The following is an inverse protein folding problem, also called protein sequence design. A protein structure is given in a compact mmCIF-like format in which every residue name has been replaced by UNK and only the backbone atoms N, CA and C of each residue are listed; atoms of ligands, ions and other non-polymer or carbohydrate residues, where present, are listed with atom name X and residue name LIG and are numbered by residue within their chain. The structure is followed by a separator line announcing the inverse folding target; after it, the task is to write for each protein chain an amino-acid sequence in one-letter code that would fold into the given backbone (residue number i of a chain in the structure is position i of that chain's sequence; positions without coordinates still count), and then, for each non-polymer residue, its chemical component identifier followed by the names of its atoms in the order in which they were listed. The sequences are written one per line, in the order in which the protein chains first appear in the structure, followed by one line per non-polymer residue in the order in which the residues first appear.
data_IF_283008005418
#
_entry.id   IF_283008005418
#
_cell.length_a   1.000
_cell.length_b   1.000
_cell.length_c   1.000
_cell.angle_alpha   90.00
_cell.angle_beta   90.00
_cell.angle_gamma   90.00
#
_symmetry.space_group_name_H-M   'P 1'
#
loop_
_entity.id
_entity.type
_entity.pdbx_description
1 polymer ?
#
# COMPACT_ATOMS: atom_id res chain seq x y z
N UNK A 1 19.57 11.81 -3.68
CA UNK A 1 18.45 10.21 -3.48
C UNK A 1 18.33 9.81 -1.85
N UNK A 2 17.82 9.97 -1.34
CA UNK A 2 17.31 9.77 0.07
C UNK A 2 17.25 8.03 0.01
N UNK A 3 18.02 8.18 1.01
CA UNK A 3 18.37 6.39 0.79
C UNK A 3 17.91 6.04 2.69
N UNK A 4 16.17 6.24 2.64
CA UNK A 4 15.52 5.55 3.02
C UNK A 4 14.80 4.66 2.76
N UNK A 5 14.66 3.67 2.56
CA UNK A 5 13.58 2.46 2.08
C UNK A 5 12.50 3.20 1.75
N UNK A 6 11.46 2.47 0.31
CA UNK A 6 9.95 3.31 0.70
C UNK A 6 9.19 2.84 1.49
N UNK A 7 8.59 3.67 2.19
CA UNK A 7 7.31 3.70 3.17
C UNK A 7 6.41 3.02 2.70
N UNK A 8 5.41 2.40 3.13
CA UNK A 8 4.14 1.70 2.78
C UNK A 8 3.22 1.83 4.19
N UNK A 9 2.31 2.87 3.99
CA UNK A 9 1.64 3.22 5.19
C UNK A 9 0.33 2.74 4.69
N UNK A 10 -0.64 2.24 6.22
CA UNK A 10 -1.88 1.34 5.86
C UNK A 10 -2.59 2.28 6.36
N UNK A 11 -4.03 2.35 6.31
CA UNK A 11 -5.13 3.10 7.28
C UNK A 11 -6.43 3.09 6.85
N UNK A 12 -7.57 3.39 7.31
CA UNK A 12 -9.03 2.81 6.73
C UNK A 12 -9.52 4.24 6.79
N UNK A 13 -8.83 5.54 7.60
CA UNK A 13 -9.66 6.63 7.89
C UNK A 13 -9.23 7.94 6.76
N UNK A 14 -10.14 8.96 7.17
CA UNK A 14 -9.92 10.43 6.92
C UNK A 14 -8.89 10.55 7.69
N UNK A 15 -8.51 10.66 8.61
CA UNK A 15 -7.78 11.06 9.15
C UNK A 15 -6.23 10.47 8.97
N UNK A 16 -6.17 8.92 7.80
CA UNK A 16 -4.89 9.07 7.59
C UNK A 16 -4.47 9.08 6.09
N UNK A 17 -5.76 9.55 5.60
CA UNK A 17 -5.34 9.80 4.14
C UNK A 17 -4.15 11.12 3.89
N UNK A 18 -3.86 11.74 4.25
CA UNK A 18 -2.61 12.46 4.49
C UNK A 18 -1.21 11.67 4.73
N UNK A 19 -1.35 11.03 5.68
CA UNK A 19 -0.29 10.19 5.63
C UNK A 19 0.00 9.03 4.54
N UNK A 20 -1.44 8.44 3.79
CA UNK A 20 -1.15 7.63 3.30
C UNK A 20 -0.75 8.11 1.81
N UNK A 21 -0.68 9.92 1.47
CA UNK A 21 -0.10 10.94 0.46
C UNK A 21 1.30 10.59 0.40
N UNK A 22 1.29 11.00 1.73
CA UNK A 22 2.83 11.34 1.84
C UNK A 22 4.06 9.91 1.91
N UNK A 23 3.48 8.77 1.89
CA UNK A 23 3.91 7.28 1.89
C UNK A 23 4.37 7.24 0.54
N UNK A 24 5.74 6.40 0.36
CA UNK A 24 5.60 6.03 -0.76
C UNK A 24 4.70 5.40 -1.91
N UNK A 25 4.05 4.44 -0.78
CA UNK A 25 2.71 3.70 -1.34
C UNK A 25 1.82 3.64 -0.07
N UNK A 26 0.62 4.42 -0.52
CA UNK A 26 -0.65 4.16 0.65
C UNK A 26 -1.50 2.99 -0.37
N UNK A 27 -1.62 2.21 1.38
CA UNK A 27 -2.79 1.21 1.21
C UNK A 27 -4.15 1.47 2.32
N UNK A 28 -5.07 1.38 1.50
CA UNK A 28 -6.46 1.69 2.48
C UNK A 28 -7.16 0.46 2.86
N UNK A 29 -7.32 0.12 3.86
CA UNK A 29 -8.47 -0.67 4.06
C UNK A 29 -9.88 -0.89 3.23
N UNK A 30 -10.18 -2.19 3.17
CA UNK A 30 -11.91 -2.07 2.16
C UNK A 30 -12.82 -1.87 2.56
N UNK A 31 -12.60 -1.59 4.27
CA UNK A 31 -14.05 -1.12 5.19
C UNK A 31 -13.61 0.45 5.72
N UNK A 32 -12.49 0.90 4.74
CA UNK A 32 -11.91 1.87 4.89
C UNK A 32 -13.08 3.32 4.08
N UNK A 33 -12.95 3.95 4.85
CA UNK A 33 -13.81 5.70 4.48
C UNK A 33 -13.53 5.67 2.55
N UNK A 34 -14.25 6.08 2.11
CA UNK A 34 -14.34 6.42 0.42
C UNK A 34 -13.27 7.60 -0.02
N UNK A 35 -12.67 8.51 1.24
CA UNK A 35 -11.98 9.06 1.49
C UNK A 35 -10.91 8.59 1.18
N UNK A 36 -10.46 7.66 2.34
CA UNK A 36 -8.70 6.86 2.35
C UNK A 36 -8.94 5.81 0.90
N UNK A 37 -10.20 5.38 0.25
CA UNK A 37 -9.76 4.42 -1.37
C UNK A 37 -9.69 5.41 -1.90
N UNK A 38 -9.69 6.78 -2.26
CA UNK A 38 -9.63 7.64 -3.23
C UNK A 38 -8.26 8.20 -3.10
N UNK A 39 -7.66 7.99 -1.98
CA UNK A 39 -6.32 8.52 -1.47
C UNK A 39 -4.89 7.93 -2.01
N UNK A 40 -5.36 6.19 -1.64
CA UNK A 40 -4.63 5.19 -1.55
C UNK A 40 -4.26 4.77 -3.20
N UNK A 41 -2.94 4.08 -2.97
CA UNK A 41 -2.27 3.91 -4.28
C UNK A 41 -3.25 2.07 -4.21
N UNK A 42 -3.25 1.38 -3.06
CA UNK A 42 -3.85 0.08 -3.06
C UNK A 42 -4.76 -0.24 -2.07
N UNK A 43 -5.81 -1.37 -2.27
CA UNK A 43 -6.89 -1.39 -1.30
C UNK A 43 -6.91 -2.82 -0.92
N UNK A 44 -6.98 -3.07 0.26
CA UNK A 44 -6.85 -4.34 1.26
C UNK A 44 -8.90 -4.98 1.09
N UNK A 45 -9.21 -5.88 0.30
CA UNK A 45 -10.36 -5.73 0.19
C UNK A 45 -10.48 -6.96 1.56
N UNK A 46 -10.17 -7.55 1.97
CA UNK A 46 -10.70 -8.39 2.71
C UNK A 46 -9.86 -7.93 4.70
N UNK A 47 -9.76 -6.65 4.63
CA UNK A 47 -9.62 -6.08 5.97
C UNK A 47 -8.63 -7.03 6.54
N UNK A 48 -7.39 -7.59 6.05
CA UNK A 48 -6.88 -8.46 6.73
C UNK A 48 -5.18 -7.45 6.54
N UNK A 49 -4.82 -6.86 7.57
CA UNK A 49 -3.25 -6.89 7.53
C UNK A 49 -2.34 -8.00 7.73
N UNK A 50 -2.81 -9.07 7.78
CA UNK A 50 -1.75 -10.41 7.63
C UNK A 50 -1.50 -10.75 6.28
N UNK A 51 -2.22 -10.39 5.06
CA UNK A 51 -1.90 -10.47 3.91
C UNK A 51 -0.70 -9.60 3.31
N UNK A 52 -0.50 -8.77 3.89
CA UNK A 52 0.58 -7.57 2.92
C UNK A 52 1.95 -8.29 2.51
N UNK A 53 2.42 -8.92 4.06
CA UNK A 53 3.33 -9.55 3.39
C UNK A 53 3.11 -10.57 2.07
N UNK A 54 2.05 -11.45 1.60
CA UNK A 54 1.87 -12.09 0.51
C UNK A 54 2.00 -10.88 -0.12
N UNK A 55 1.46 -9.38 -0.15
CA UNK A 55 1.40 -8.63 -1.48
C UNK A 55 2.63 -8.31 -1.66
N UNK A 56 3.65 -7.72 -0.92
CA UNK A 56 5.27 -7.32 -0.96
C UNK A 56 5.79 -8.46 -1.70
N UNK A 57 5.99 -9.76 -1.13
CA UNK A 57 6.09 -10.87 -2.11
C UNK A 57 6.22 -11.16 -3.56
N UNK A 58 4.48 -10.87 -3.85
CA UNK A 58 3.77 -10.98 -5.11
C UNK A 58 4.80 -9.54 -6.03
N UNK A 59 5.09 -8.43 -5.71
CA UNK A 59 4.81 -7.08 -6.25
C UNK A 59 6.64 -7.38 -6.57
N UNK A 60 7.80 -7.87 -5.51
CA UNK A 60 8.99 -8.30 -5.71
C UNK A 60 9.32 -9.40 -6.66
N UNK A 61 8.54 -10.54 -6.85
CA UNK A 61 8.26 -11.28 -7.70
C UNK A 61 8.24 -11.19 -8.95
N UNK A 62 7.00 -10.26 -9.35
CA UNK A 62 6.48 -9.70 -10.51
C UNK A 62 7.94 -8.58 -11.39
N UNK A 63 8.26 -7.97 -9.94
CA UNK A 63 9.41 -6.79 -10.65
C UNK A 63 10.99 -7.85 -11.08
N UNK A 64 10.73 -9.07 -10.01
CA UNK A 64 12.07 -9.61 -10.32
C UNK A 64 11.61 -10.65 -11.95
N UNK A 65 10.81 -10.94 -12.57
CA UNK A 65 10.13 -11.67 -13.68
C UNK A 65 10.36 -10.73 -14.97
N UNK A 66 9.80 -9.16 -14.19
CA UNK A 66 10.03 -7.93 -15.46
C UNK A 66 11.45 -7.82 -15.82
N UNK A 67 12.52 -7.96 -14.78
CA UNK A 67 13.99 -7.77 -15.03
C UNK A 67 14.24 -8.99 -15.49
N UNK A 68 14.08 -10.13 -15.69
CA UNK A 68 15.05 -11.19 -16.28
C UNK A 68 14.37 -11.35 -17.70
N UNK A 69 13.06 -10.62 -18.14
CA UNK A 69 12.43 -10.60 -19.46
C UNK A 69 13.27 -9.25 -20.08
#
# INVERSE_FOLDING_TARGET
MNAQGGVMMIGDGINDAPALKQASIGVAMGSGTDVALETADAAILRDRVTDIPAQIRLARATMANIRQN
#
